data_IF_211162524227
#
_entry.id   IF_211162524227
#
_cell.length_a   1.000
_cell.length_b   1.000
_cell.length_c   1.000
_cell.angle_alpha   90.00
_cell.angle_beta   90.00
_cell.angle_gamma   90.00
#
_symmetry.space_group_name_H-M   'P 1'
#
loop_
_entity.id
_entity.type
_entity.pdbx_description
1 polymer ?
#
# COMPACT_ATOMS: atom_id res chain seq x y z
N UNK A 1 55.10 21.52 -49.24
CA UNK A 1 54.85 21.41 -47.52
C UNK A 1 53.37 20.44 -48.28
N UNK A 2 53.33 18.91 -48.06
CA UNK A 2 52.24 18.25 -48.04
C UNK A 2 51.59 18.47 -47.00
N UNK A 3 50.21 18.66 -46.92
CA UNK A 3 49.40 19.00 -45.34
C UNK A 3 48.92 17.65 -45.34
N UNK A 4 48.92 16.46 -44.76
CA UNK A 4 47.83 15.43 -44.86
C UNK A 4 46.79 15.93 -43.98
N UNK A 5 45.48 15.83 -44.29
CA UNK A 5 44.29 15.88 -43.54
C UNK A 5 43.82 14.19 -43.30
N UNK A 6 44.23 13.75 -41.45
CA UNK A 6 44.10 12.58 -41.38
C UNK A 6 41.95 12.65 -40.66
N UNK A 7 41.22 12.49 -41.69
CA UNK A 7 39.83 12.43 -41.38
C UNK A 7 39.19 10.82 -40.20
N UNK A 8 39.26 11.22 -39.01
CA UNK A 8 39.23 10.14 -38.10
C UNK A 8 37.41 9.81 -37.98
N UNK A 9 37.22 8.86 -38.47
CA UNK A 9 35.79 8.75 -38.80
C UNK A 9 35.18 8.05 -37.46
N UNK A 10 34.73 8.24 -36.68
CA UNK A 10 34.28 7.85 -35.50
C UNK A 10 33.29 7.03 -35.90
N UNK A 11 33.55 6.13 -35.29
CA UNK A 11 32.14 4.85 -35.47
C UNK A 11 31.66 4.76 -34.56
N UNK A 12 29.80 5.51 -34.30
CA UNK A 12 29.32 5.41 -33.35
C UNK A 12 28.68 3.71 -33.32
N UNK A 13 28.97 2.65 -32.09
CA UNK A 13 28.37 2.13 -31.28
C UNK A 13 27.44 2.14 -31.10
N UNK A 14 26.65 1.83 -32.05
CA UNK A 14 25.35 1.87 -31.02
C UNK A 14 25.32 0.53 -30.49
N UNK A 15 25.67 0.07 -29.01
CA UNK A 15 25.56 -1.12 -28.05
C UNK A 15 23.73 -1.14 -28.03
N UNK A 16 23.25 -1.82 -28.50
CA UNK A 16 21.56 -2.01 -28.50
C UNK A 16 22.16 -2.99 -27.03
N UNK A 17 21.74 -1.99 -26.29
CA UNK A 17 21.34 -2.69 -24.75
C UNK A 17 20.13 -4.11 -25.37
N UNK A 18 20.19 -4.86 -24.38
CA UNK A 18 18.95 -5.93 -24.82
C UNK A 18 18.17 -5.41 -23.45
N UNK A 19 17.45 -4.73 -23.27
CA UNK A 19 16.65 -4.20 -22.38
C UNK A 19 15.31 -5.20 -22.22
N UNK A 20 15.57 -6.80 -22.45
CA UNK A 20 14.85 -7.76 -22.42
C UNK A 20 15.63 -8.89 -21.06
N UNK A 21 16.31 -8.60 -20.18
CA UNK A 21 16.30 -9.25 -19.33
C UNK A 21 14.75 -9.40 -18.79
N UNK A 22 13.96 -10.20 -19.20
CA UNK A 22 13.04 -11.17 -18.59
C UNK A 22 13.79 -11.66 -17.27
N UNK A 23 13.27 -10.74 -16.30
CA UNK A 23 13.88 -11.68 -14.49
C UNK A 23 12.13 -12.49 -14.99
N UNK A 24 12.34 -13.97 -15.20
CA UNK A 24 12.06 -14.97 -15.01
C UNK A 24 11.75 -15.18 -13.49
N UNK A 25 11.05 -14.44 -13.32
CA UNK A 25 10.63 -14.36 -11.45
C UNK A 25 10.47 -15.61 -11.42
N UNK A 26 11.18 -16.55 -10.56
CA UNK A 26 11.09 -18.14 -10.57
C UNK A 26 9.26 -18.48 -9.44
N UNK A 27 9.25 -17.03 -8.83
CA UNK A 27 7.89 -17.03 -8.00
C UNK A 27 6.91 -16.24 -8.54
N UNK A 28 5.73 -16.77 -8.65
CA UNK A 28 4.30 -16.20 -8.96
C UNK A 28 4.16 -14.70 -7.99
N UNK A 29 3.79 -13.89 -9.09
CA UNK A 29 3.10 -12.48 -8.21
C UNK A 29 1.96 -12.54 -8.45
N UNK A 30 1.50 -11.55 -7.93
CA UNK A 30 0.37 -10.98 -7.94
C UNK A 30 -0.09 -9.82 -8.69
N UNK A 31 -0.36 -9.72 -10.05
CA UNK A 31 0.19 -8.47 -10.80
C UNK A 31 -1.28 -7.78 -10.69
N UNK A 32 -1.06 -6.51 -11.08
CA UNK A 32 -1.94 -5.37 -11.69
C UNK A 32 -3.03 -6.08 -12.48
N UNK A 33 -2.86 -6.55 -12.98
CA UNK A 33 -3.63 -7.04 -14.21
C UNK A 33 -4.87 -8.35 -13.45
N UNK A 34 -4.12 -9.25 -12.81
CA UNK A 34 -4.74 -10.18 -11.89
C UNK A 34 -5.62 -9.62 -10.60
N UNK A 35 -5.06 -8.10 -10.22
CA UNK A 35 -6.09 -7.85 -9.51
C UNK A 35 -7.59 -7.13 -10.01
N UNK A 36 -6.80 -6.37 -11.16
CA UNK A 36 -7.98 -5.40 -11.69
C UNK A 36 -9.14 -6.62 -12.60
N UNK A 37 -8.67 -7.55 -12.85
CA UNK A 37 -9.83 -8.83 -13.04
C UNK A 37 -10.35 -9.61 -12.29
N UNK A 38 -9.88 -9.43 -10.76
CA UNK A 38 -10.54 -9.88 -9.23
C UNK A 38 -11.51 -9.41 -9.03
N UNK A 39 -10.64 -7.91 -9.24
CA UNK A 39 -11.92 -6.76 -8.50
C UNK A 39 -13.32 -7.20 -9.27
N UNK A 40 -12.81 -7.16 -10.67
CA UNK A 40 -14.36 -7.13 -11.82
C UNK A 40 -14.97 -8.38 -11.50
N UNK A 41 -14.82 -9.05 -11.17
CA UNK A 41 -15.13 -10.28 -10.88
C UNK A 41 -16.08 -10.66 -9.56
N UNK A 42 -15.56 -9.43 -9.05
CA UNK A 42 -15.96 -9.45 -7.29
C UNK A 42 -17.15 -8.87 -7.50
N UNK A 43 -17.18 -7.51 -8.03
CA UNK A 43 -18.45 -6.49 -8.44
C UNK A 43 -19.15 -6.98 -8.98
N UNK A 44 -19.05 -7.93 -10.18
CA UNK A 44 -20.37 -8.59 -10.25
C UNK A 44 -21.02 -9.62 -9.64
N UNK A 45 -20.16 -10.31 -9.20
CA UNK A 45 -20.39 -11.41 -8.01
C UNK A 45 -21.35 -10.93 -6.81
N UNK A 46 -21.15 -10.22 -5.80
CA UNK A 46 -21.26 -9.75 -4.81
C UNK A 46 -21.97 -8.50 -4.49
N UNK A 47 -22.48 -7.59 -6.11
CA UNK A 47 -22.73 -6.26 -6.35
C UNK A 47 -22.02 -5.28 -5.19
N UNK A 48 -20.39 -5.17 -5.39
CA UNK A 48 -19.93 -4.58 -4.51
C UNK A 48 -20.14 -2.74 -5.31
N UNK A 49 -20.26 -2.12 -4.23
CA UNK A 49 -19.58 -0.71 -4.98
C UNK A 49 -18.49 -0.25 -5.18
N UNK A 50 -17.86 0.12 -6.22
CA UNK A 50 -16.86 0.43 -6.48
C UNK A 50 -16.66 1.48 -7.04
N UNK A 51 -15.32 2.51 -6.46
CA UNK A 51 -15.43 4.04 -6.55
C UNK A 51 -13.73 4.25 -6.86
N UNK A 52 -13.95 5.12 -8.08
CA UNK A 52 -12.65 5.53 -8.31
C UNK A 52 -12.24 6.50 -7.68
N UNK A 53 -11.11 6.47 -6.38
CA UNK A 53 -10.68 7.76 -6.30
C UNK A 53 -9.84 8.85 -6.32
N UNK A 54 -9.39 7.85 -8.07
CA UNK A 54 -8.14 8.53 -8.15
C UNK A 54 -7.26 8.29 -9.50
N UNK A 55 -6.56 8.86 -9.72
CA UNK A 55 -5.78 7.77 -10.89
C UNK A 55 -4.09 7.75 -10.09
N UNK A 56 -3.34 7.03 -10.45
CA UNK A 56 -2.11 7.05 -10.13
C UNK A 56 -1.13 7.88 -11.17
N UNK A 57 0.18 8.08 -11.27
CA UNK A 57 1.02 8.91 -12.37
C UNK A 57 1.28 8.50 -13.52
N UNK A 58 0.57 7.70 -14.07
CA UNK A 58 0.44 7.10 -15.19
C UNK A 58 -0.77 6.68 -15.88
N UNK A 59 -1.79 7.32 -15.16
CA UNK A 59 -3.24 7.79 -15.22
C UNK A 59 -3.96 6.44 -14.82
N UNK A 60 -3.09 5.33 -14.22
CA UNK A 60 -4.13 3.90 -13.67
C UNK A 60 -5.18 4.28 -12.99
N UNK A 61 -6.44 3.84 -12.78
CA UNK A 61 -7.39 4.31 -12.06
C UNK A 61 -6.77 2.99 -10.21
N UNK A 62 -7.61 4.33 -9.26
CA UNK A 62 -7.26 3.91 -7.38
C UNK A 62 -8.71 3.27 -7.19
N UNK A 63 -8.88 2.10 -7.04
CA UNK A 63 -10.14 1.65 -6.84
C UNK A 63 -10.68 1.51 -5.24
N UNK A 64 -11.79 2.03 -5.09
CA UNK A 64 -12.06 1.93 -3.79
C UNK A 64 -13.52 0.83 -3.95
N UNK A 65 -13.50 0.07 -2.77
CA UNK A 65 -14.38 -1.26 -2.84
C UNK A 65 -15.11 -1.25 -1.22
N UNK A 66 -16.28 -0.76 -0.97
CA UNK A 66 -17.43 -0.76 0.08
C UNK A 66 -18.05 -2.20 0.02
N UNK A 67 -17.89 -2.69 1.47
CA UNK A 67 -18.99 -4.03 1.99
C UNK A 67 -19.63 -3.11 3.00
N UNK A 68 -20.69 -3.50 2.71
CA UNK A 68 -21.90 -3.53 4.03
C UNK A 68 -22.57 -2.47 3.84
N UNK A 69 -23.60 -1.59 4.90
CA UNK A 69 -24.18 -0.71 4.23
C UNK A 69 -23.95 0.08 5.66
N UNK A 70 -23.51 -0.23 6.81
CA UNK A 70 -23.23 1.04 7.75
C UNK A 70 -22.70 2.60 7.53
N UNK A 71 -23.20 3.44 7.80
CA UNK A 71 -23.06 4.87 7.67
C UNK A 71 -21.97 5.56 8.71
N UNK A 72 -21.23 4.48 9.66
CA UNK A 72 -20.02 4.57 9.74
C UNK A 72 -19.16 3.84 9.29
N UNK A 73 -17.31 4.82 8.70
CA UNK A 73 -17.07 3.44 8.23
C UNK A 73 -15.28 3.09 8.47
N UNK A 74 -14.74 1.96 8.35
CA UNK A 74 -13.10 1.88 8.63
C UNK A 74 -12.92 1.97 7.07
N UNK A 75 -11.85 2.65 7.15
CA UNK A 75 -10.96 2.82 5.41
C UNK A 75 -9.54 1.88 5.68
N UNK A 76 -9.33 0.85 4.96
CA UNK A 76 -8.49 -0.19 4.69
C UNK A 76 -7.69 0.47 3.66
N UNK A 77 -6.42 0.31 3.60
CA UNK A 77 -5.87 0.53 2.70
C UNK A 77 -4.43 -0.63 2.34
N UNK A 78 -4.07 -0.48 1.27
CA UNK A 78 -3.01 -1.97 1.22
C UNK A 78 -1.40 -0.79 -0.34
N UNK A 79 -0.73 -1.80 -0.17
CA UNK A 79 0.13 -0.88 -1.75
C UNK A 79 0.44 0.17 -1.81
N UNK A 80 0.91 0.90 -0.39
CA UNK A 80 1.43 2.31 -0.86
C UNK A 80 2.67 2.30 -1.02
N UNK A 81 3.66 0.85 -1.14
CA UNK A 81 4.84 0.45 -1.80
C UNK A 81 4.73 -0.56 -2.66
N UNK A 82 5.66 0.18 -3.90
CA UNK A 82 5.55 -1.34 -4.88
C UNK A 82 5.70 -2.96 -4.58
N UNK A 83 6.82 -3.03 -3.67
CA UNK A 83 7.34 -4.11 -3.46
C UNK A 83 6.50 -4.63 -2.24
N UNK A 84 5.08 -4.49 -1.90
CA UNK A 84 4.35 -5.04 -1.07
C UNK A 84 3.00 -5.70 -1.45
N UNK A 85 2.76 -5.67 -2.98
CA UNK A 85 1.67 -6.37 -3.40
C UNK A 85 0.88 -7.49 -2.75
N UNK A 86 1.99 -8.11 -1.38
CA UNK A 86 1.15 -9.18 -0.54
C UNK A 86 -0.26 -8.61 -0.05
N UNK A 87 0.36 -7.34 0.22
CA UNK A 87 -1.10 -6.54 1.21
C UNK A 87 -2.29 -6.33 0.29
N UNK A 88 -2.20 -6.25 -0.82
CA UNK A 88 -2.94 -6.05 -1.89
C UNK A 88 -3.94 -7.63 -2.28
N UNK A 89 -3.09 -8.40 -1.86
CA UNK A 89 -3.39 -10.02 -2.35
C UNK A 89 -4.22 -10.52 -1.27
N UNK A 90 -3.61 -10.41 0.19
CA UNK A 90 -4.57 -10.57 1.33
C UNK A 90 -5.75 -9.56 1.48
N UNK A 91 -5.91 -7.86 1.03
CA UNK A 91 -7.50 -7.43 0.96
C UNK A 91 -8.11 -7.96 0.14
N UNK A 92 -8.00 -8.29 -0.85
CA UNK A 92 -8.46 -9.13 -1.71
C UNK A 92 -9.49 -10.34 -1.83
N UNK A 93 -8.28 -11.28 -0.87
CA UNK A 93 -9.05 -12.20 -0.29
C UNK A 93 -9.90 -11.89 0.62
N UNK A 94 -9.84 -11.02 1.78
CA UNK A 94 -10.83 -10.78 3.01
C UNK A 94 -12.16 -10.36 1.99
N UNK A 95 -12.05 -9.33 0.90
CA UNK A 95 -13.11 -8.74 0.55
C UNK A 95 -14.30 -10.30 -0.09
N UNK A 96 -13.29 -10.81 -0.95
CA UNK A 96 -14.13 -11.93 -1.41
C UNK A 96 -14.50 -12.83 0.22
N UNK A 97 -13.78 -13.51 1.16
CA UNK A 97 -14.46 -13.89 1.90
C UNK A 97 -15.65 -13.34 3.01
N UNK A 98 -15.61 -12.36 3.12
CA UNK A 98 -16.37 -11.24 3.75
C UNK A 98 -17.38 -11.06 3.04
N UNK A 99 -17.74 -10.98 1.79
CA UNK A 99 -18.87 -10.70 1.05
C UNK A 99 -19.60 -12.01 1.18
N UNK A 100 -18.75 -13.14 0.79
CA UNK A 100 -19.73 -14.64 0.72
C UNK A 100 -20.15 -14.48 1.86
N UNK A 101 -19.25 -14.26 3.01
CA UNK A 101 -19.88 -14.80 3.94
C UNK A 101 -21.04 -13.88 4.91
N UNK A 102 -21.23 -12.42 4.14
CA UNK A 102 -22.02 -11.59 4.69
C UNK A 102 -23.76 -11.97 3.84
N UNK A 103 -23.13 -12.57 2.73
CA UNK A 103 -24.52 -12.74 1.84
C UNK A 103 -25.27 -14.59 2.60
N UNK A 104 -24.26 -15.28 3.04
CA UNK A 104 -24.59 -16.23 3.56
C UNK A 104 -25.24 -16.11 5.67
N UNK A 105 -24.67 -14.82 5.53
CA UNK A 105 -25.16 -14.36 7.10
C UNK A 105 -24.01 -15.92 8.14
N UNK A 106 -23.08 -16.18 7.71
CA UNK A 106 -21.98 -16.99 8.28
C UNK A 106 -21.03 -15.57 9.44
N UNK A 107 -20.84 -16.49 10.31
CA UNK A 107 -19.56 -15.68 11.04
C UNK A 107 -18.31 -16.15 10.39
N UNK A 108 -16.87 -15.18 10.79
CA UNK A 108 -15.32 -16.05 10.42
C UNK A 108 -14.50 -15.72 11.89
N UNK A 109 -14.66 -16.91 11.68
CA UNK A 109 -13.53 -17.02 13.58
C UNK A 109 -14.35 -16.42 15.10
N UNK A 110 -15.90 -17.13 14.72
CA UNK A 110 -16.77 -16.17 16.14
C UNK A 110 -17.20 -14.97 16.04
N UNK A 111 -16.84 -14.05 14.88
CA UNK A 111 -17.25 -12.53 14.81
C UNK A 111 -18.24 -12.59 13.51
N UNK A 112 -19.52 -12.04 13.59
CA UNK A 112 -20.59 -12.42 12.68
C UNK A 112 -20.60 -10.98 12.06
N UNK A 113 -20.56 -11.27 11.15
CA UNK A 113 -20.54 -10.42 9.61
C UNK A 113 -21.80 -9.77 9.18
N UNK A 114 -22.69 -9.66 10.36
CA UNK A 114 -24.11 -8.66 10.55
C UNK A 114 -23.56 -7.57 11.23
N UNK A 115 -22.44 -7.38 11.31
CA UNK A 115 -21.82 -6.45 12.12
C UNK A 115 -21.88 -5.10 10.80
N UNK A 116 -21.89 -5.56 9.26
CA UNK A 116 -21.54 -4.83 8.29
C UNK A 116 -23.08 -3.88 8.07
N UNK A 117 -23.74 -4.43 8.64
CA UNK A 117 -25.30 -3.69 8.80
C UNK A 117 -24.82 -2.33 9.10
N UNK A 118 -23.97 -2.34 10.36
CA UNK A 118 -23.81 -1.01 11.44
C UNK A 118 -22.50 -0.54 11.06
N UNK A 119 -21.24 -0.97 10.14
CA UNK A 119 -20.03 -0.49 9.98
C UNK A 119 -19.58 -1.06 8.86
N UNK A 120 -19.42 -0.21 7.56
CA UNK A 120 -19.10 -0.36 6.46
C UNK A 120 -17.55 -0.25 6.52
N UNK A 121 -17.22 -1.50 5.85
CA UNK A 121 -15.57 -1.68 5.63
C UNK A 121 -15.38 -0.80 4.27
N UNK A 122 -14.43 -0.18 4.04
CA UNK A 122 -14.28 0.46 2.58
C UNK A 122 -12.77 0.26 2.01
N UNK A 123 -12.38 -0.67 1.24
CA UNK A 123 -11.10 -0.88 0.71
C UNK A 123 -10.58 -0.15 -0.30
N UNK A 124 -9.35 0.21 -0.30
CA UNK A 124 -8.21 0.49 -1.31
C UNK A 124 -7.30 -0.36 -1.41
N UNK A 125 -7.35 -1.37 -1.92
CA UNK A 125 -6.45 -2.73 -2.10
C UNK A 125 -4.99 -2.16 -2.38
N UNK A 126 -5.10 -1.61 -4.10
CA UNK A 126 -3.84 -1.11 -4.53
C UNK A 126 -3.78 0.39 -4.44
N UNK A 127 -2.95 1.09 -3.96
CA UNK A 127 -2.74 2.18 -4.25
C UNK A 127 -1.57 2.84 -4.87
N UNK A 128 -0.50 2.09 -5.33
CA UNK A 128 0.37 2.26 -6.33
C UNK A 128 0.44 1.11 -6.80
N UNK A 129 -0.75 1.41 -8.38
CA UNK A 129 0.07 0.31 -9.31
C UNK A 129 1.06 0.29 -10.05
N UNK A 130 1.20 1.60 -10.08
CA UNK A 130 2.77 2.02 -11.04
C UNK A 130 3.93 1.25 -10.30
N UNK A 131 4.08 1.40 -9.02
CA UNK A 131 4.97 1.14 -8.17
C UNK A 131 4.97 -0.60 -8.58
N UNK A 132 3.73 -0.95 -8.31
CA UNK A 132 3.77 -2.80 -8.21
C UNK A 132 4.14 -3.46 -9.64
N UNK A 133 3.50 -2.74 -10.75
CA UNK A 133 4.52 -3.21 -12.00
C UNK A 133 5.88 -2.70 -12.13
N UNK A 134 6.53 -1.76 -11.81
CA UNK A 134 7.68 -1.68 -11.83
C UNK A 134 8.64 -2.58 -11.35
N UNK A 135 8.38 -2.75 -9.58
CA UNK A 135 8.49 -3.72 -8.83
C UNK A 135 8.44 -4.76 -9.76
N UNK A 136 7.51 -5.43 -10.51
CA UNK A 136 7.38 -7.11 -11.21
C UNK A 136 7.78 -6.90 -12.61
N UNK A 137 8.74 -5.56 -12.87
CA UNK A 137 9.43 -5.34 -13.95
C UNK A 137 8.51 -5.47 -15.77
N UNK A 138 6.98 -4.80 -15.83
CA UNK A 138 6.32 -4.50 -16.42
C UNK A 138 6.46 -2.80 -16.65
N UNK A 139 7.31 -2.94 -17.65
CA UNK A 139 7.44 -1.43 -17.94
C UNK A 139 6.43 -1.10 -19.21
N UNK A 140 5.07 -1.54 -19.57
CA UNK A 140 4.55 -1.68 -20.81
C UNK A 140 3.98 -0.09 -20.87
N UNK A 141 3.56 0.42 -19.90
CA UNK A 141 3.30 1.90 -19.39
C UNK A 141 4.42 2.89 -19.71
N UNK A 142 5.52 2.77 -19.17
CA UNK A 142 6.67 3.36 -19.75
C UNK A 142 6.99 3.57 -20.89
N UNK A 143 7.86 4.67 -21.43
CA UNK A 143 8.67 4.98 -22.66
C UNK A 143 10.08 5.08 -22.71
N UNK A 144 10.78 5.02 -23.93
CA UNK A 144 11.88 4.92 -23.42
C UNK A 144 12.69 5.88 -21.85
N UNK A 145 12.40 7.32 -22.16
CA UNK A 145 13.10 8.27 -21.36
C UNK A 145 12.64 7.99 -20.21
N UNK A 146 11.32 7.27 -19.63
CA UNK A 146 11.03 7.18 -18.67
C UNK A 146 11.55 5.85 -18.40
N UNK A 147 11.58 4.85 -18.55
CA UNK A 147 13.07 3.44 -18.68
C UNK A 147 14.11 3.84 -18.04
N UNK A 148 14.81 4.91 -18.51
CA UNK A 148 15.91 5.57 -18.52
C UNK A 148 15.92 6.23 -16.77
N UNK A 149 15.04 7.22 -16.49
CA UNK A 149 14.54 7.74 -15.47
C UNK A 149 14.57 6.86 -14.37
N UNK A 150 13.54 5.73 -14.52
CA UNK A 150 13.55 4.91 -13.75
C UNK A 150 14.83 3.97 -13.16
N UNK A 151 15.73 3.68 -14.17
CA UNK A 151 16.66 3.03 -14.12
C UNK A 151 17.81 3.80 -13.46
N UNK A 152 18.17 5.09 -12.83
CA UNK A 152 18.73 6.15 -12.73
C UNK A 152 18.13 6.45 -11.31
N UNK A 153 16.69 6.08 -10.63
CA UNK A 153 16.06 6.10 -9.67
C UNK A 153 16.53 5.07 -8.72
N UNK A 154 16.24 3.76 -9.85
CA UNK A 154 17.24 2.65 -9.24
C UNK A 154 18.77 2.34 -8.50
N UNK A 155 19.26 3.37 -8.84
CA UNK A 155 20.42 3.52 -8.84
C UNK A 155 21.69 2.62 -9.93
N UNK A 156 21.10 2.99 -10.87
CA UNK A 156 21.39 2.07 -11.90
C UNK A 156 21.00 0.55 -11.72
N UNK A 157 20.67 -0.27 -11.18
CA UNK A 157 20.43 -1.38 -10.79
C UNK A 157 19.28 -1.77 -11.74
N UNK A 158 19.17 -3.29 -12.03
CA UNK A 158 18.43 -3.96 -12.94
C UNK A 158 17.51 -4.83 -12.19
N UNK A 159 17.81 -4.59 -10.89
CA UNK A 159 16.90 -5.53 -9.60
C UNK A 159 16.13 -4.73 -9.30
N UNK A 160 14.77 -4.71 -10.23
CA UNK A 160 13.62 -4.21 -9.85
C UNK A 160 12.67 -4.46 -8.55
N UNK A 161 13.00 -6.03 -8.27
CA UNK A 161 12.43 -6.49 -6.98
C UNK A 161 12.24 -5.78 -5.46
N UNK A 162 13.04 -4.45 -5.45
CA UNK A 162 13.71 -3.72 -4.05
C UNK A 162 12.78 -2.29 -4.41
N UNK A 163 12.13 -2.24 -5.62
CA UNK A 163 11.11 -0.89 -6.07
C UNK A 163 9.80 -0.76 -4.94
N UNK A 164 10.07 0.22 -4.12
CA UNK A 164 9.06 0.85 -3.32
C UNK A 164 8.44 1.95 -3.07
N UNK A 165 9.00 3.03 -4.22
CA UNK A 165 8.03 4.21 -4.84
C UNK A 165 6.86 4.03 -5.85
N UNK A 166 6.33 5.39 -6.14
CA UNK A 166 5.18 4.79 -6.61
C UNK A 166 6.67 5.61 -8.26
N UNK A 167 5.60 5.90 -9.52
CA UNK A 167 6.87 5.57 -10.86
C UNK A 167 7.19 7.23 -11.06
N UNK A 168 7.36 8.07 -10.19
CA UNK A 168 7.74 9.21 -9.99
C UNK A 168 9.05 9.11 -9.08
N UNK A 169 9.40 8.30 -8.10
CA UNK A 169 10.02 7.65 -7.43
C UNK A 169 9.92 8.62 -6.08
N UNK A 170 8.52 8.64 -5.47
CA UNK A 170 8.12 9.05 -4.48
C UNK A 170 7.63 8.48 -3.83
N UNK A 171 8.30 7.97 -2.48
CA UNK A 171 7.62 6.93 -1.31
C UNK A 171 6.52 7.73 -0.77
N UNK A 172 5.16 6.91 -1.01
CA UNK A 172 4.16 7.58 -0.95
C UNK A 172 3.47 7.63 0.56
N UNK A 173 4.66 6.69 1.11
CA UNK A 173 4.18 6.62 3.00
C UNK A 173 5.09 7.94 3.53
N UNK A 174 5.62 8.72 2.99
CA UNK A 174 6.35 9.84 3.46
C UNK A 174 5.70 10.92 3.18
N UNK A 175 4.12 11.00 2.15
CA UNK A 175 3.78 11.94 1.32
C UNK A 175 2.60 12.70 2.49
N UNK A 176 2.60 12.73 3.69
CA UNK A 176 1.27 12.84 4.85
C UNK A 176 1.75 14.11 5.65
N UNK A 177 0.98 14.62 5.81
CA UNK A 177 1.46 15.92 6.16
C UNK A 177 1.70 16.08 7.64
N UNK A 178 2.11 15.06 8.07
CA UNK A 178 2.38 14.72 9.72
C UNK A 178 3.72 14.92 10.35
N UNK A 179 4.65 15.92 10.73
CA UNK A 179 5.66 15.64 10.68
C UNK A 179 6.50 15.75 9.65
N UNK A 180 6.03 16.27 8.37
CA UNK A 180 6.62 16.03 7.07
C UNK A 180 7.81 16.29 7.16
N UNK A 181 7.89 18.77 7.92
CA UNK A 181 9.10 18.62 7.67
C UNK A 181 10.31 18.95 8.33
N UNK A 182 9.81 17.77 9.47
CA UNK A 182 10.88 17.26 10.50
C UNK A 182 11.52 16.06 10.04
N UNK A 183 10.46 15.18 9.00
CA UNK A 183 11.04 13.97 8.61
C UNK A 183 12.85 14.04 8.00
N UNK A 184 13.88 13.46 8.51
CA UNK A 184 14.91 13.87 8.03
C UNK A 184 15.01 12.02 7.11
N UNK A 185 15.28 12.16 5.81
CA UNK A 185 15.68 11.00 4.47
C UNK A 185 16.33 11.40 3.99
N UNK A 186 17.57 10.65 4.11
CA UNK A 186 18.98 10.27 3.63
C UNK A 186 19.00 10.65 1.82
N UNK A 187 17.41 10.78 1.63
CA UNK A 187 17.35 10.09 0.16
C UNK A 187 16.92 11.97 -0.56
N UNK A 188 17.18 12.69 -0.83
CA UNK A 188 16.69 14.29 -1.69
C UNK A 188 16.58 14.49 -2.78
N UNK A 189 15.96 13.38 -3.78
CA UNK A 189 16.02 13.12 -5.13
C UNK A 189 15.04 12.11 -5.32
N UNK A 190 14.37 11.52 -6.27
CA UNK A 190 13.66 10.92 -6.95
C UNK A 190 14.49 9.64 -6.34
N UNK A 191 14.05 8.56 -6.13
CA UNK A 191 14.60 7.50 -5.80
C UNK A 191 13.68 6.16 -5.72
N UNK A 192 14.38 5.02 -5.89
CA UNK A 192 13.56 3.46 -5.38
C UNK A 192 12.82 3.87 -4.29
N UNK A 193 13.17 3.99 -3.09
CA UNK A 193 12.72 4.20 -1.53
C UNK A 193 13.36 5.42 -1.16
N UNK A 194 12.60 5.97 -0.18
CA UNK A 194 12.47 6.77 1.20
C UNK A 194 12.85 8.39 0.91
N UNK A 195 12.56 8.44 -0.62
CA UNK A 195 12.37 10.09 -1.23
C UNK A 195 11.10 10.44 -0.94
N UNK A 196 10.92 11.35 -0.19
CA UNK A 196 9.46 12.37 0.72
C UNK A 196 8.93 12.92 -0.78
N UNK A 197 9.61 13.19 -1.47
CA UNK A 197 9.17 14.55 -2.14
C UNK A 197 9.62 16.00 -1.57
N UNK A 198 9.20 16.97 -2.84
CA UNK A 198 9.27 18.66 -2.41
C UNK A 198 8.54 18.66 -1.58
N UNK A 199 6.97 18.49 -1.25
CA UNK A 199 6.28 19.04 -0.76
C UNK A 199 5.30 17.62 -0.43
N UNK A 200 4.72 17.72 0.84
CA UNK A 200 3.73 16.68 1.21
C UNK A 200 2.47 17.07 0.44
N UNK A 201 1.87 15.62 -0.54
CA UNK A 201 1.08 15.44 -0.88
C UNK A 201 1.17 15.84 -2.12
N UNK A 202 2.62 15.45 -2.81
CA UNK A 202 2.69 15.71 -4.00
C UNK A 202 2.57 14.81 -5.11
N UNK A 203 2.76 13.33 -4.46
CA UNK A 203 2.45 12.12 -5.31
C UNK A 203 0.44 12.38 -5.52
N UNK A 204 0.30 11.98 -6.51
CA UNK A 204 -1.43 11.72 -7.14
C UNK A 204 -1.99 10.69 -6.07
N UNK A 205 -1.41 9.78 -5.98
CA UNK A 205 -2.21 8.74 -5.32
C UNK A 205 -2.24 8.85 -3.88
N UNK A 206 -1.88 9.49 -2.71
CA UNK A 206 -1.35 10.36 -1.40
C UNK A 206 -1.89 11.40 -1.72
N UNK A 207 -2.14 12.15 -2.24
CA UNK A 207 -3.45 12.78 -2.62
C UNK A 207 -4.50 12.24 -2.66
N UNK A 208 -5.26 11.74 -3.87
CA UNK A 208 -6.44 11.09 -3.82
C UNK A 208 -6.69 10.57 -2.30
N UNK A 209 -5.61 9.37 -2.24
CA UNK A 209 -5.98 9.10 -0.63
C UNK A 209 -6.78 9.92 0.18
N UNK A 210 -5.93 10.72 0.41
CA UNK A 210 -6.45 12.12 1.47
C UNK A 210 -7.82 12.35 1.31
N UNK A 211 -8.07 13.11 -0.18
CA UNK A 211 -9.15 13.67 -0.20
C UNK A 211 -10.61 12.59 -0.45
N UNK A 212 -9.90 11.21 -0.78
CA UNK A 212 -11.31 10.06 -0.38
C UNK A 212 -11.40 10.11 0.99
N UNK A 213 -10.25 9.81 1.80
CA UNK A 213 -10.28 9.73 3.00
C UNK A 213 -11.41 10.79 3.90
N UNK A 214 -10.92 11.87 3.28
CA UNK A 214 -11.77 13.22 3.91
C UNK A 214 -13.32 13.23 3.61
N UNK A 215 -13.69 12.49 2.31
CA UNK A 215 -14.62 12.45 2.01
C UNK A 215 -15.85 11.63 2.98
N UNK A 216 -15.44 10.08 3.26
CA UNK A 216 -15.64 9.04 3.84
C UNK A 216 -15.51 9.58 5.39
N UNK A 217 -14.98 10.17 6.06
CA UNK A 217 -15.12 10.53 6.99
C UNK A 217 -14.80 8.96 7.94
N UNK A 218 -14.11 8.28 8.06
CA UNK A 218 -14.19 7.10 8.61
C UNK A 218 -13.51 7.22 10.07
N UNK A 219 -13.84 6.33 10.83
CA UNK A 219 -13.65 6.35 12.26
C UNK A 219 -12.90 5.58 12.92
N UNK A 220 -12.02 4.55 12.23
CA UNK A 220 -10.95 4.07 12.27
C UNK A 220 -10.01 3.49 10.70
N UNK A 221 -8.71 3.68 10.82
CA UNK A 221 -8.23 3.56 9.63
C UNK A 221 -6.84 2.25 9.99
N UNK A 222 -6.89 1.02 8.72
CA UNK A 222 -5.88 0.29 8.54
C UNK A 222 -4.73 0.32 7.46
N UNK A 223 -3.60 0.47 7.67
CA UNK A 223 -2.92 0.52 6.64
C UNK A 223 -2.17 -1.15 6.39
N UNK A 224 -2.35 -1.81 5.47
CA UNK A 224 -1.56 -3.05 5.58
C UNK A 224 -0.08 -2.76 4.95
N UNK A 225 1.24 -3.53 5.00
CA UNK A 225 2.31 -3.17 4.55
C UNK A 225 3.02 -4.32 4.37
N UNK A 226 4.27 -4.69 4.40
CA UNK A 226 5.50 -5.33 4.67
C UNK A 226 6.51 -4.96 4.64
N UNK A 227 7.18 -5.84 5.82
CA UNK A 227 7.39 -6.92 6.21
C UNK A 227 7.89 -6.94 7.92
N UNK A 228 7.65 -7.80 8.76
CA UNK A 228 8.05 -7.65 10.05
C UNK A 228 6.93 -8.24 11.06
N UNK A 229 5.94 -8.67 10.97
CA UNK A 229 4.82 -9.04 11.65
C UNK A 229 4.83 -8.73 12.97
N UNK A 230 4.39 -6.51 12.59
CA UNK A 230 4.36 -5.86 13.58
C UNK A 230 2.89 -4.93 13.60
N UNK A 231 2.87 -4.25 14.23
CA UNK A 231 1.70 -3.43 14.61
C UNK A 231 2.13 -1.71 14.76
N UNK A 232 2.17 -0.94 14.05
CA UNK A 232 2.33 0.38 14.57
C UNK A 232 0.80 0.94 14.76
N UNK A 233 0.82 1.65 15.91
CA UNK A 233 -0.36 2.57 16.33
C UNK A 233 -0.51 3.73 16.92
N UNK A 234 0.76 4.30 17.27
CA UNK A 234 1.10 5.01 18.22
C UNK A 234 1.59 6.50 17.57
N UNK A 235 1.14 7.80 17.13
CA UNK A 235 1.78 8.61 16.48
C UNK A 235 1.55 9.90 17.26
N UNK A 236 2.14 10.64 18.45
CA UNK A 236 1.45 11.84 19.14
C UNK A 236 -0.08 11.92 19.33
N UNK A 237 -0.74 10.52 19.92
CA UNK A 237 -2.27 9.98 20.17
C UNK A 237 -2.72 11.04 21.58
N UNK A 238 -3.42 12.04 21.26
CA UNK A 238 -4.03 12.58 22.43
C UNK A 238 -4.18 11.76 24.09
N UNK A 239 -3.83 12.27 25.29
CA UNK A 239 -3.86 11.54 26.18
C UNK A 239 -4.98 11.04 26.58
N UNK A 240 -6.44 11.50 25.63
CA UNK A 240 -7.83 11.27 26.31
C UNK A 240 -7.73 9.60 25.60
N UNK A 241 -6.92 9.43 24.17
CA UNK A 241 -7.43 8.49 22.98
C UNK A 241 -6.29 7.37 23.43
N UNK A 242 -5.35 7.50 24.24
CA UNK A 242 -4.04 6.57 24.03
C UNK A 242 -4.70 4.71 24.63
N UNK A 243 -5.72 5.14 25.61
CA UNK A 243 -6.28 3.61 26.15
C UNK A 243 -7.17 2.94 25.23
N UNK A 244 -8.08 4.10 23.98
CA UNK A 244 -8.85 3.09 23.18
C UNK A 244 -7.90 2.64 22.24
N UNK A 245 -6.83 3.38 21.60
CA UNK A 245 -6.24 3.30 20.25
C UNK A 245 -5.21 1.96 20.84
N UNK A 246 -4.52 1.83 21.86
CA UNK A 246 -4.08 0.92 22.67
C UNK A 246 -5.03 -0.25 22.53
N UNK A 247 -6.02 -0.46 23.16
CA UNK A 247 -7.01 -1.43 23.10
C UNK A 247 -7.64 -2.02 21.70
N UNK A 248 -7.63 -1.41 21.13
CA UNK A 248 -7.73 -1.66 19.48
C UNK A 248 -6.51 -2.37 19.00
N UNK A 249 -5.10 -1.72 18.83
CA UNK A 249 -4.09 -2.45 18.49
C UNK A 249 -3.33 -3.54 19.49
N UNK A 250 -3.82 -3.51 20.71
CA UNK A 250 -3.47 -5.14 21.71
C UNK A 250 -4.20 -5.88 21.01
N UNK A 251 -5.73 -6.20 20.97
CA UNK A 251 -6.93 -7.27 20.07
C UNK A 251 -6.09 -7.35 19.12
N UNK A 252 -5.68 -6.76 18.35
CA UNK A 252 -5.25 -6.94 16.82
C UNK A 252 -4.24 -7.83 16.92
N UNK A 253 -3.30 -7.23 17.80
CA UNK A 253 -2.29 -8.00 18.27
C UNK A 253 -1.98 -9.65 18.76
N UNK A 254 -3.37 -9.89 19.40
CA UNK A 254 -3.85 -11.19 19.98
C UNK A 254 -4.15 -11.88 19.13
N UNK A 255 -4.59 -11.41 18.02
CA UNK A 255 -5.63 -12.23 17.24
C UNK A 255 -4.36 -12.53 15.92
N UNK A 256 -3.49 -11.70 15.59
CA UNK A 256 -2.82 -12.02 14.78
C UNK A 256 -1.26 -12.47 15.04
N UNK A 257 -0.64 -12.27 16.34
CA UNK A 257 0.45 -12.98 16.68
C UNK A 257 1.14 -12.27 16.66
N UNK A 258 0.93 -10.96 16.03
CA UNK A 258 2.19 -9.80 16.00
C UNK A 258 2.34 -8.64 16.82
N UNK A 259 3.55 -8.25 17.19
CA UNK A 259 4.32 -7.27 18.02
C UNK A 259 3.87 -6.64 17.98
N UNK A 260 3.41 -5.77 19.16
CA UNK A 260 3.10 -3.70 19.02
C UNK A 260 4.54 -3.69 19.15
N UNK A 261 4.60 -2.63 17.82
CA UNK A 261 5.76 -2.02 18.25
C UNK A 261 5.94 -0.09 17.86
N UNK A 262 7.04 -0.10 18.08
CA UNK A 262 7.05 1.94 17.99
C UNK A 262 8.01 1.94 16.83
N UNK A 263 7.80 2.59 15.59
CA UNK A 263 8.66 2.84 14.56
C UNK A 263 10.10 3.44 15.01
N UNK A 264 10.87 2.92 14.35
CA UNK A 264 12.36 4.45 14.35
C UNK A 264 12.25 5.46 14.17
N UNK A 265 13.11 6.15 14.32
CA UNK A 265 12.84 7.75 14.54
C UNK A 265 12.76 8.15 13.05
N UNK A 266 13.62 7.57 12.19
CA UNK A 266 13.46 7.89 10.96
C UNK A 266 12.52 7.03 10.17
N UNK A 267 11.65 6.11 10.53
CA UNK A 267 10.29 5.61 10.04
C UNK A 267 9.00 5.95 10.54
N UNK A 268 9.22 7.31 11.48
CA UNK A 268 8.48 7.96 12.11
C UNK A 268 7.78 9.25 11.93
N UNK A 269 6.39 9.19 11.41
CA UNK A 269 5.86 10.39 10.90
C UNK A 269 6.05 10.63 9.50
N UNK A 270 4.71 11.20 8.70
CA UNK A 270 4.52 11.36 7.45
C UNK A 270 4.02 10.25 6.77
N UNK A 271 3.78 8.99 7.20
CA UNK A 271 2.85 8.16 7.23
C UNK A 271 1.59 8.16 7.28
N UNK A 272 0.86 7.10 6.05
CA UNK A 272 -0.37 7.89 6.11
C UNK A 272 -1.73 7.52 7.58
N UNK A 273 -1.17 6.44 8.49
CA UNK A 273 -1.57 6.27 9.94
C UNK A 273 -1.10 7.26 10.81
N UNK A 274 0.28 7.79 10.67
CA UNK A 274 0.42 9.10 11.69
C UNK A 274 -0.73 10.20 11.03
N UNK A 275 -0.61 11.22 10.14
CA UNK A 275 -1.61 11.70 9.30
C UNK A 275 -3.33 11.38 9.81
N UNK A 276 -3.89 10.26 9.84
CA UNK A 276 -4.55 9.95 10.51
C UNK A 276 -5.24 10.25 11.62
N UNK A 277 -4.20 9.93 12.78
CA UNK A 277 -4.14 10.00 14.25
C UNK A 277 -3.83 11.62 14.30
N UNK A 278 -3.22 11.89 13.57
CA UNK A 278 -2.94 13.36 13.96
C UNK A 278 -4.42 14.48 13.99
N UNK A 279 -5.01 14.04 12.20
CA UNK A 279 -5.81 15.00 12.30
C UNK A 279 -6.89 14.63 12.53
N UNK A 280 -7.71 13.46 13.03
CA UNK A 280 -9.06 13.20 13.05
C UNK A 280 -8.90 12.86 14.37
N UNK A 281 -7.95 12.59 15.07
CA UNK A 281 -8.10 11.82 16.75
C UNK A 281 -8.72 10.78 16.74
N UNK A 282 -8.69 9.84 16.09
CA UNK A 282 -9.40 8.45 15.76
C UNK A 282 -8.54 7.84 15.64
N UNK A 283 -8.42 6.29 16.12
CA UNK A 283 -7.36 5.37 16.41
C UNK A 283 -6.84 4.89 14.85
N UNK A 284 -5.95 4.56 14.17
CA UNK A 284 -5.43 3.99 12.98
C UNK A 284 -4.15 3.03 13.24
N UNK A 285 -3.53 2.37 12.73
CA UNK A 285 -2.81 1.63 12.88
C UNK A 285 -2.47 0.99 11.43
N UNK A 286 -0.54 0.67 11.12
CA UNK A 286 -0.44 0.02 10.37
C UNK A 286 0.09 -1.58 10.57
N UNK A 287 -0.41 -2.39 10.04
CA UNK A 287 -0.15 -3.70 9.94
C UNK A 287 0.83 -4.49 8.79
N UNK A 288 1.95 -4.86 9.35
CA UNK A 288 3.13 -5.11 8.74
C UNK A 288 3.12 -6.82 8.73
N UNK A 289 2.67 -7.15 7.41
CA UNK A 289 2.66 -8.85 6.93
C UNK A 289 3.25 -9.29 7.00
N UNK A 290 3.78 -11.00 6.79
CA UNK A 290 4.78 -11.70 6.90
C UNK A 290 6.24 -11.40 8.06
N UNK A 291 6.82 -12.86 8.23
CA UNK A 291 8.34 -12.08 8.68
C UNK A 291 9.34 -11.13 8.11
N UNK A 292 10.03 -10.94 8.38
CA UNK A 292 11.06 -9.83 8.32
C UNK A 292 11.62 -10.52 6.78
N UNK A 293 11.75 -9.52 5.67
CA UNK A 293 12.45 -9.98 4.44
C UNK A 293 13.46 -8.72 4.37
N UNK A 294 14.17 -8.80 3.64
CA UNK A 294 15.09 -7.26 2.85
C UNK A 294 14.20 -6.97 1.90
N UNK A 295 14.65 -5.87 1.07
CA UNK A 295 14.16 -4.93 0.25
C UNK A 295 13.86 -5.74 -0.80
N UNK A 296 12.57 -6.94 -0.28
CA UNK A 296 11.99 -7.32 -1.36
C UNK A 296 10.07 -7.63 -1.04
N UNK A 297 9.60 -8.61 -2.17
CA UNK A 297 8.34 -8.87 -1.46
C UNK A 297 8.34 -10.15 -0.32
N UNK A 298 7.24 -10.31 0.38
CA UNK A 298 7.66 -11.49 0.59
C UNK A 298 7.54 -12.93 -0.01
N UNK A 299 7.78 -13.91 0.06
CA UNK A 299 7.50 -15.28 -1.01
C UNK A 299 5.44 -15.10 -1.00
N UNK A 300 4.84 -15.74 -2.44
CA UNK A 300 3.50 -15.26 -2.49
C UNK A 300 3.00 -16.31 -1.32
N UNK A 301 3.39 -17.66 -0.94
CA UNK A 301 2.91 -18.98 -0.17
C UNK A 301 3.04 -18.45 0.96
N UNK A 302 3.52 -17.33 1.51
CA UNK A 302 3.07 -16.86 3.22
C UNK A 302 1.52 -16.43 3.17
N UNK A 303 0.91 -16.20 2.14
CA UNK A 303 -0.37 -15.63 2.53
C UNK A 303 -1.33 -16.34 2.89
N UNK A 304 -0.47 -17.80 2.96
CA UNK A 304 -1.91 -18.72 3.24
C UNK A 304 -1.91 -18.56 4.39
N UNK A 305 -0.64 -18.26 5.56
CA UNK A 305 -0.36 -18.03 7.11
C UNK A 305 -1.21 -16.55 7.33
N UNK A 306 -0.89 -15.68 6.61
CA UNK A 306 -1.01 -14.42 6.75
C UNK A 306 -2.61 -14.24 6.78
N UNK A 307 -3.42 -14.63 5.74
CA UNK A 307 -4.48 -14.98 5.70
C UNK A 307 -5.28 -15.45 7.40
N UNK A 308 -4.56 -16.70 7.55
CA UNK A 308 -4.81 -17.75 8.76
C UNK A 308 -4.45 -16.18 9.96
N UNK A 309 -4.03 -15.40 10.26
CA UNK A 309 -3.56 -14.49 11.27
C UNK A 309 -4.64 -13.41 10.72
N UNK A 310 -4.76 -13.07 9.89
CA UNK A 310 -5.53 -11.38 9.64
C UNK A 310 -7.34 -11.79 9.13
N UNK A 311 -7.25 -12.58 9.04
CA UNK A 311 -9.02 -12.88 8.61
C UNK A 311 -9.88 -12.63 8.97
N UNK A 312 -10.10 -12.04 10.42
CA UNK A 312 -11.36 -12.09 11.53
C UNK A 312 -10.77 -10.81 12.19
N UNK A 313 -9.44 -10.20 11.66
CA UNK A 313 -9.01 -8.79 12.24
C UNK A 313 -9.89 -7.69 11.95
N UNK A 314 -10.77 -7.35 11.08
CA UNK A 314 -11.70 -6.06 10.34
C UNK A 314 -13.07 -6.24 11.18
N UNK A 315 -13.06 -7.26 11.02
CA UNK A 315 -14.35 -8.36 11.62
C UNK A 315 -14.66 -7.65 13.34
N UNK A 316 -13.60 -8.46 13.62
CA UNK A 316 -13.64 -7.54 15.35
C UNK A 316 -13.40 -6.06 15.46
N UNK A 317 -12.22 -5.70 14.80
CA UNK A 317 -12.47 -3.73 14.96
C UNK A 317 -13.45 -3.31 14.94
N UNK A 318 -14.50 -3.75 13.08
CA UNK A 318 -15.59 -3.22 13.22
C UNK A 318 -16.65 -3.29 14.54
N UNK A 319 -16.60 -4.34 15.01
CA UNK A 319 -17.38 -4.95 16.46
C UNK A 319 -16.84 -4.05 17.10
N UNK A 320 -15.35 -3.94 18.18
CA UNK A 320 -15.00 -2.96 18.81
C UNK A 320 -15.05 -2.06 19.05
N UNK A 321 -15.21 -1.00 17.26
CA UNK A 321 -15.35 0.14 17.49
C UNK A 321 -17.03 0.58 17.26
N UNK A 322 -17.85 -0.36 17.06
CA UNK A 322 -19.40 -0.22 17.20
C UNK A 322 -19.78 0.17 18.88
N UNK A 323 -19.15 -1.05 19.70
CA UNK A 323 -19.56 -0.72 20.85
C UNK A 323 -18.83 0.12 21.63
N UNK A 324 -17.47 1.18 21.15
CA UNK A 324 -17.04 1.74 21.97
C UNK A 324 -16.55 3.22 21.71
N UNK A 325 -17.00 3.44 20.31
CA UNK A 325 -16.61 5.16 19.73
C UNK A 325 -18.42 5.38 19.27
N UNK A 326 -19.10 6.19 20.08
CA UNK A 326 -19.91 7.20 20.14
C UNK A 326 -19.70 8.49 19.62
#
# INVERSE_FOLDING_TARGET
MKYFIVCIAGSLILTSFPIQATIKTLNPVYSVQQFEKELTDLEKRYNLDLISIGQSEKGKAIWAVKLGKGKKSILINGSHHGREWLSTLLIMKIIKAYAEAYESKLNIDGYSTSILDEISLIFVPLLNPDGVQIQQGDFSAFNLQEKWALFGMNNFSANWSRWKANARGVDLNRQYPAGWSELDTNTQAPNYQFYKGKKPLQASESKALVLFTKQINPILAVSYHTSGREIFWYYHNKPKNILRDYSLAKKTAILTGYNLSIPEKHANGSGYTDWFITEYERPAMTIELSYLVDETSPPIEVIHEEWNRNRAVLLMLAAEVYKNVE
#
